data_IF_821410473576
#
_entry.id   IF_821410473576
#
_cell.length_a   1.000
_cell.length_b   1.000
_cell.length_c   1.000
_cell.angle_alpha   90.00
_cell.angle_beta   90.00
_cell.angle_gamma   90.00
#
_symmetry.space_group_name_H-M   'P 1'
#
loop_
_entity.id
_entity.type
_entity.pdbx_description
1 polymer ?
#
# COMPACT_ATOMS: atom_id res chain seq x y z
N UNK A 1 12.76 -8.58 6.36
CA UNK A 1 13.17 -7.63 6.71
C UNK A 1 12.94 -7.12 8.18
N UNK A 2 14.20 -6.77 8.60
CA UNK A 2 14.38 -6.41 10.29
C UNK A 2 13.50 -5.15 10.66
N UNK A 3 12.70 -4.78 11.44
CA UNK A 3 11.60 -3.88 11.39
C UNK A 3 12.06 -2.83 12.40
N UNK A 4 12.92 -3.79 13.37
CA UNK A 4 13.43 -2.53 14.60
C UNK A 4 14.56 -1.75 14.01
N UNK A 5 15.43 -2.19 12.66
CA UNK A 5 16.14 -0.64 12.41
C UNK A 5 15.65 0.63 11.83
N UNK A 6 13.74 0.09 11.47
CA UNK A 6 12.70 1.49 10.98
C UNK A 6 12.33 2.07 12.52
N UNK A 7 12.39 1.72 13.75
CA UNK A 7 12.06 1.83 14.47
C UNK A 7 12.14 3.38 15.01
N UNK A 8 13.42 4.09 14.60
CA UNK A 8 12.89 5.54 15.01
C UNK A 8 12.07 6.86 13.74
N UNK A 9 11.72 6.04 12.66
CA UNK A 9 10.70 6.51 11.97
C UNK A 9 9.46 5.87 12.50
N UNK A 10 8.89 5.55 13.47
CA UNK A 10 7.82 5.38 13.74
C UNK A 10 6.77 6.65 14.76
N UNK A 11 6.70 7.76 13.84
CA UNK A 11 6.78 8.82 14.71
C UNK A 11 5.73 9.36 14.08
N UNK A 12 4.60 10.57 14.79
CA UNK A 12 3.89 11.28 14.06
C UNK A 12 4.15 11.75 12.87
N UNK A 13 5.49 11.90 12.64
CA UNK A 13 6.02 12.80 11.40
C UNK A 13 6.06 11.95 10.11
N UNK A 14 5.73 10.67 10.04
CA UNK A 14 6.34 9.69 8.94
C UNK A 14 5.67 8.74 9.00
N UNK A 15 4.43 8.13 9.85
CA UNK A 15 3.18 7.42 9.93
C UNK A 15 1.83 8.53 9.62
N UNK A 16 1.32 7.58 8.52
CA UNK A 16 0.13 8.76 8.16
C UNK A 16 -1.01 7.77 8.54
N UNK A 17 -1.08 6.56 9.01
CA UNK A 17 -1.95 5.98 9.55
C UNK A 17 -1.30 4.18 9.94
N UNK A 18 -1.97 3.44 10.02
CA UNK A 18 -1.48 2.18 10.93
C UNK A 18 0.03 1.67 10.02
N UNK A 19 1.11 1.07 11.17
CA UNK A 19 2.30 1.15 10.43
C UNK A 19 2.57 0.42 9.21
N UNK A 20 2.43 1.22 7.88
CA UNK A 20 2.87 0.23 6.38
C UNK A 20 3.84 -0.25 6.57
N UNK A 21 4.87 0.39 7.18
CA UNK A 21 6.27 -1.29 7.28
C UNK A 21 5.87 -2.89 7.48
N UNK A 22 5.09 -2.85 8.28
CA UNK A 22 4.29 -4.62 9.12
C UNK A 22 3.23 -4.77 7.85
N UNK A 23 2.75 -4.11 7.17
CA UNK A 23 2.12 -4.19 6.16
C UNK A 23 3.26 -4.62 4.78
N UNK A 24 3.99 -3.79 4.76
CA UNK A 24 4.91 -4.10 3.53
C UNK A 24 6.11 -5.23 3.78
N UNK A 25 6.41 -5.65 5.36
CA UNK A 25 6.99 -6.59 5.56
C UNK A 25 6.40 -7.95 4.83
N UNK A 26 4.74 -8.24 5.46
CA UNK A 26 4.33 -9.42 5.16
C UNK A 26 3.83 -9.39 3.52
N UNK A 27 3.68 -8.37 2.73
CA UNK A 27 3.73 -8.68 1.11
C UNK A 27 5.09 -8.68 0.60
N UNK A 28 6.01 -8.64 1.52
CA UNK A 28 7.46 -9.08 1.00
C UNK A 28 7.89 -10.46 0.89
N UNK A 29 7.63 -10.99 2.04
CA UNK A 29 7.52 -12.33 2.57
C UNK A 29 6.80 -13.52 1.02
N UNK A 30 5.49 -13.09 1.11
CA UNK A 30 4.38 -13.51 0.10
C UNK A 30 4.73 -12.84 -1.52
N UNK A 31 5.57 -12.40 -1.56
CA UNK A 31 6.22 -11.96 -3.01
C UNK A 31 6.72 -13.15 -3.47
N UNK A 32 6.45 -13.41 -5.11
CA UNK A 32 7.24 -14.65 -5.82
C UNK A 32 8.40 -14.19 -7.02
N UNK A 33 8.57 -12.92 -6.66
CA UNK A 33 9.66 -12.33 -7.44
C UNK A 33 10.44 -11.68 -6.84
N UNK A 34 11.84 -11.93 -6.71
CA UNK A 34 12.96 -11.18 -5.98
C UNK A 34 13.11 -10.26 -6.50
N UNK A 35 13.03 -9.29 -5.64
CA UNK A 35 13.60 -7.97 -5.87
C UNK A 35 14.97 -7.45 -5.61
N UNK A 36 15.86 -6.98 -6.54
CA UNK A 36 17.13 -6.58 -6.23
C UNK A 36 17.80 -5.15 -6.84
N UNK A 37 19.16 -5.04 -6.75
CA UNK A 37 19.56 -3.69 -7.04
C UNK A 37 19.37 -3.16 -8.48
N UNK A 38 18.52 -4.21 -9.60
CA UNK A 38 18.30 -3.91 -10.86
C UNK A 38 17.05 -3.81 -10.99
N UNK A 39 16.27 -3.72 -10.00
CA UNK A 39 15.06 -3.93 -10.14
C UNK A 39 14.13 -1.86 -10.27
N UNK A 40 13.27 -2.14 -10.38
CA UNK A 40 12.88 -0.40 -10.46
C UNK A 40 11.62 -0.57 -9.75
N UNK A 41 10.89 0.09 -8.97
CA UNK A 41 9.78 -0.45 -7.95
C UNK A 41 9.17 1.05 -8.58
N UNK A 42 7.51 1.07 -8.24
CA UNK A 42 6.84 2.23 -8.19
C UNK A 42 6.21 1.77 -6.81
N UNK A 43 6.20 2.79 -5.78
CA UNK A 43 5.61 3.02 -4.75
C UNK A 43 4.25 4.13 -4.95
N UNK A 44 3.28 3.60 -4.86
CA UNK A 44 2.27 4.32 -5.64
C UNK A 44 1.17 4.52 -4.28
N UNK A 45 1.10 6.15 -4.20
CA UNK A 45 0.71 6.66 -2.78
C UNK A 45 2.03 6.27 -1.64
N UNK A 46 2.96 6.48 -1.47
CA UNK A 46 3.62 6.53 -1.04
C UNK A 46 3.88 7.32 0.36
N UNK A 47 2.71 8.58 0.36
CA UNK A 47 2.58 9.28 1.79
C UNK A 47 4.21 10.18 1.79
N UNK A 48 4.66 9.57 3.27
CA UNK A 48 5.85 10.57 3.89
C UNK A 48 7.48 9.80 3.03
N UNK A 49 6.88 8.51 2.17
CA UNK A 49 8.22 7.88 1.49
C UNK A 49 8.71 7.21 2.51
N UNK A 50 8.16 6.70 3.91
CA UNK A 50 8.60 5.47 4.51
C UNK A 50 8.55 4.01 4.28
N UNK A 51 7.76 3.57 3.16
CA UNK A 51 7.59 2.83 2.44
C UNK A 51 8.33 2.43 1.33
N UNK A 52 8.80 3.72 0.66
CA UNK A 52 10.03 3.66 -0.26
C UNK A 52 11.28 3.64 0.11
N UNK A 53 11.37 4.35 1.49
CA UNK A 53 12.82 4.07 2.00
C UNK A 53 12.82 2.29 2.68
N UNK A 54 11.91 2.08 3.02
CA UNK A 54 12.16 0.52 3.77
C UNK A 54 12.21 -0.14 2.11
N UNK A 55 11.96 -0.23 0.93
CA UNK A 55 11.38 -1.07 0.10
C UNK A 55 13.41 -0.75 -0.55
N UNK A 56 13.72 0.53 -0.69
CA UNK A 56 15.11 0.93 -1.14
C UNK A 56 16.32 0.16 0.01
N UNK A 57 16.20 0.29 1.01
CA UNK A 57 16.96 -0.20 1.83
C UNK A 57 17.10 -1.89 1.85
N UNK A 58 16.38 -2.66 1.45
CA UNK A 58 15.89 -3.96 1.90
C UNK A 58 15.97 -4.80 0.84
N UNK A 59 15.95 -4.21 -0.64
CA UNK A 59 15.81 -4.66 -1.75
C UNK A 59 17.17 -3.86 -2.63
N UNK A 60 17.74 -2.88 -2.48
CA UNK A 60 18.74 -2.42 -3.25
C UNK A 60 18.06 -1.17 -4.27
N UNK A 61 16.65 -1.86 -4.83
CA UNK A 61 16.18 -1.00 -5.97
C UNK A 61 15.98 0.04 -5.73
N UNK A 62 15.67 0.70 -7.23
CA UNK A 62 15.60 2.16 -7.33
C UNK A 62 14.21 2.22 -7.33
N UNK A 63 13.79 3.36 -6.58
CA UNK A 63 12.09 3.51 -6.14
C UNK A 63 11.67 5.13 -6.89
N UNK A 64 10.51 4.73 -7.68
CA UNK A 64 9.98 5.75 -8.26
C UNK A 64 8.72 6.15 -6.90
N UNK A 65 8.52 7.07 -5.76
CA UNK A 65 7.92 7.22 -4.78
C UNK A 65 6.95 8.15 -5.49
N UNK A 66 5.60 7.52 -5.40
CA UNK A 66 4.32 8.55 -6.30
C UNK A 66 3.62 9.05 -5.15
N UNK A 67 2.97 10.06 -4.94
CA UNK A 67 2.06 10.64 -3.99
C UNK A 67 1.27 11.61 -4.69
N UNK A 68 0.24 12.35 -4.05
CA UNK A 68 -0.72 13.13 -4.67
C UNK A 68 -1.00 14.32 -2.87
N UNK A 69 -0.20 14.08 -2.24
CA UNK A 69 -0.91 15.02 -0.90
C UNK A 69 0.16 14.97 -0.68
N UNK A 70 1.50 14.83 -0.67
CA UNK A 70 2.49 15.23 -0.54
C UNK A 70 3.62 15.20 -1.39
N UNK A 71 4.72 17.06 -1.34
CA UNK A 71 5.13 17.40 -2.35
C UNK A 71 6.31 16.63 -2.64
N UNK A 72 6.65 16.59 -3.55
CA UNK A 72 7.58 16.09 -3.81
C UNK A 72 8.91 16.60 -3.71
N UNK A 73 8.66 17.88 -3.53
CA UNK A 73 9.99 18.22 -2.14
C UNK A 73 10.16 18.18 -1.69
N UNK A 74 8.62 17.87 -0.75
CA UNK A 74 9.23 17.47 0.83
C UNK A 74 9.43 15.75 1.07
N UNK A 75 8.98 15.22 -0.09
CA UNK A 75 9.56 13.80 -0.29
C UNK A 75 11.00 13.98 -0.46
N UNK A 76 11.73 14.49 -1.31
CA UNK A 76 12.68 14.89 -2.03
C UNK A 76 14.17 15.42 -0.64
N UNK A 77 13.55 16.39 0.15
CA UNK A 77 14.34 16.25 1.35
C UNK A 77 14.61 15.61 2.04
N UNK A 78 13.30 14.71 2.61
CA UNK A 78 12.97 13.38 3.32
C UNK A 78 14.07 12.54 2.93
N UNK A 79 14.50 11.78 1.10
CA UNK A 79 15.32 10.81 0.67
C UNK A 79 16.47 11.72 1.14
N UNK A 80 17.06 12.89 1.32
CA UNK A 80 18.03 13.55 1.13
C UNK A 80 18.62 13.43 2.12
N UNK A 81 17.70 13.61 3.25
CA UNK A 81 17.95 13.46 4.94
C UNK A 81 18.26 12.06 5.48
N UNK A 82 17.58 10.68 4.52
CA UNK A 82 17.70 9.62 5.19
C UNK A 82 18.78 8.79 4.43
N UNK A 83 19.94 9.73 3.52
CA UNK A 83 20.83 9.18 3.05
C UNK A 83 20.42 8.36 1.39
N UNK A 84 19.25 8.19 0.91
CA UNK A 84 18.79 7.75 -0.48
C UNK A 84 18.24 8.59 -1.43
N UNK A 85 18.85 9.42 -1.11
CA UNK A 85 17.96 10.72 -2.66
C UNK A 85 18.59 10.23 -4.03
N UNK A 86 19.71 9.52 -3.76
CA UNK A 86 19.92 9.14 -5.05
C UNK A 86 19.71 7.74 -5.66
N UNK A 87 18.61 7.23 -4.79
CA UNK A 87 17.77 6.20 -5.30
C UNK A 87 16.54 6.09 -5.64
N UNK A 88 16.10 6.88 -4.63
CA UNK A 88 14.86 7.06 -4.69
C UNK A 88 14.31 8.52 -5.67
N UNK A 89 13.97 8.67 -6.86
CA UNK A 89 12.61 9.55 -7.16
C UNK A 89 11.41 9.90 -6.93
N UNK A 90 11.24 11.36 -6.04
CA UNK A 90 9.96 11.75 -5.64
C UNK A 90 9.16 12.11 -6.83
N UNK A 91 8.01 11.40 -6.97
CA UNK A 91 7.08 11.87 -7.78
C UNK A 91 5.63 12.39 -7.68
N UNK A 92 5.10 13.67 -8.05
CA UNK A 92 3.73 13.95 -7.28
C UNK A 92 2.86 14.40 -8.83
N UNK A 93 2.37 12.72 -8.90
CA UNK A 93 1.22 12.45 -9.77
C UNK A 93 -0.34 11.97 -9.19
N UNK A 94 -1.15 12.51 -9.83
CA UNK A 94 -2.69 11.73 -9.60
C UNK A 94 -2.41 10.15 -10.08
N UNK A 95 -3.04 8.95 -9.35
CA UNK A 95 -2.45 7.70 -10.04
C UNK A 95 -3.45 7.32 -10.69
N UNK A 96 -5.28 8.21 -11.52
CA UNK A 96 -5.29 8.47 -12.41
C UNK A 96 -4.50 8.61 -13.73
N UNK A 97 -3.71 9.50 -13.72
CA UNK A 97 -3.30 10.11 -14.94
C UNK A 97 -1.16 9.71 -15.13
N UNK A 98 -1.16 8.51 -14.30
CA UNK A 98 0.08 8.18 -14.31
C UNK A 98 0.98 8.38 -15.92
N UNK A 99 2.58 8.56 -16.49
CA UNK A 99 2.54 8.86 -17.64
C UNK A 99 4.00 8.25 -17.77
N UNK A 100 4.09 6.57 -17.01
CA UNK A 100 4.81 5.86 -17.33
C UNK A 100 5.25 5.14 -18.46
N UNK A 101 6.45 4.82 -18.87
CA UNK A 101 6.34 3.87 -20.06
C UNK A 101 5.69 2.54 -19.60
N UNK A 102 5.06 1.74 -20.56
CA UNK A 102 4.53 0.35 -20.88
C UNK A 102 6.35 -0.17 -20.20
N UNK A 103 5.90 -1.41 -19.44
CA UNK A 103 6.91 -2.80 -18.95
C UNK A 103 8.05 -1.77 -18.03
N UNK A 104 8.00 -0.78 -17.61
CA UNK A 104 8.64 -0.50 -17.13
C UNK A 104 9.35 -0.84 -15.65
N UNK A 105 8.71 -1.13 -14.87
CA UNK A 105 8.53 -1.57 -13.55
C UNK A 105 8.64 -3.04 -13.30
N UNK A 106 9.45 -3.67 -12.19
CA UNK A 106 9.43 -4.90 -11.82
C UNK A 106 8.80 -5.24 -10.74
N UNK A 107 8.35 -4.12 -9.94
CA UNK A 107 7.02 -4.03 -9.00
C UNK A 107 6.59 -2.89 -8.93
N UNK A 108 5.36 -2.99 -8.70
CA UNK A 108 4.46 -1.50 -8.04
C UNK A 108 3.69 -2.12 -7.02
N UNK A 109 4.03 -1.54 -5.69
CA UNK A 109 3.73 -1.45 -4.45
C UNK A 109 2.90 -0.37 -3.98
N UNK A 110 1.50 -0.84 -3.34
CA UNK A 110 0.98 0.32 -2.75
C UNK A 110 0.40 0.01 -1.51
N UNK A 111 0.39 0.85 -0.61
CA UNK A 111 0.11 0.26 1.09
C UNK A 111 -0.26 1.65 1.67
N UNK A 112 -1.47 1.17 2.22
CA UNK A 112 -2.58 1.99 2.67
C UNK A 112 -3.35 3.22 1.56
N UNK A 113 -3.21 2.85 0.44
CA UNK A 113 -3.84 4.24 -0.50
C UNK A 113 -4.50 3.36 -1.70
N UNK A 114 -3.73 2.56 -2.61
CA UNK A 114 -4.74 2.07 -3.39
C UNK A 114 -6.39 1.92 -3.52
N UNK A 115 -7.24 1.87 -1.90
CA UNK A 115 -8.17 1.63 -2.17
C UNK A 115 -8.79 3.18 -2.31
N UNK A 116 -8.35 4.11 -2.44
CA UNK A 116 -9.18 5.51 -2.67
C UNK A 116 -9.18 5.84 -3.76
N UNK A 117 -8.47 4.94 -4.66
CA UNK A 117 -9.01 5.56 -6.55
C UNK A 117 -9.10 3.78 -6.84
N UNK A 118 -8.99 2.83 -6.25
CA UNK A 118 -8.66 1.47 -7.10
C UNK A 118 -10.19 0.49 -6.97
N UNK A 119 -11.10 1.60 -6.52
CA UNK A 119 -12.49 0.57 -5.91
C UNK A 119 -13.50 0.04 -7.04
N UNK A 120 -12.86 0.45 -8.39
CA UNK A 120 -13.63 0.02 -9.91
C UNK A 120 -13.02 -1.19 -10.68
N UNK A 121 -14.18 -1.56 -11.20
CA UNK A 121 -13.54 -3.08 -11.83
C UNK A 121 -12.78 -2.25 -13.53
N UNK A 122 -11.30 -3.66 -13.78
CA UNK A 122 -10.99 -2.84 -15.07
C UNK A 122 -9.93 -1.67 -14.56
N UNK A 123 -9.61 -1.30 -13.13
CA UNK A 123 -8.72 0.00 -13.06
C UNK A 123 -6.85 -0.72 -13.35
N UNK A 124 -7.12 -2.07 -12.41
CA UNK A 124 -5.48 -2.66 -12.06
C UNK A 124 -5.33 -3.26 -13.93
N UNK A 125 -6.06 -3.47 -14.72
CA UNK A 125 -5.88 -3.99 -16.37
C UNK A 125 -5.41 -2.76 -17.05
N UNK A 126 -6.54 -1.41 -16.64
CA UNK A 126 -6.18 -0.09 -17.47
C UNK A 126 -5.18 0.54 -17.05
N UNK A 127 -4.58 0.42 -15.68
CA UNK A 127 -4.14 1.76 -15.25
C UNK A 127 -2.19 0.97 -14.71
N UNK A 128 -2.47 -0.09 -13.94
CA UNK A 128 -1.11 -0.66 -13.16
C UNK A 128 -0.45 -1.71 -14.27
N UNK A 129 -1.58 -3.01 -14.46
CA UNK A 129 -0.79 -4.35 -15.00
C UNK A 129 -0.05 -3.88 -16.62
N UNK A 130 -0.01 -2.14 -16.92
CA UNK A 130 0.73 -1.96 -18.50
C UNK A 130 2.42 -1.21 -18.06
N UNK A 131 1.97 -1.10 -16.94
CA UNK A 131 3.61 -0.69 -16.31
C UNK A 131 4.03 -1.47 -15.57
N UNK A 132 3.97 -2.51 -15.10
CA UNK A 132 4.85 -4.36 -14.86
C UNK A 132 5.23 -4.07 -16.20
N UNK A 133 6.53 -4.79 -16.03
CA UNK A 133 7.43 -5.61 -17.14
C UNK A 133 6.59 -7.37 -16.87
N UNK A 134 6.88 -8.42 -17.95
CA UNK A 134 6.65 -9.57 -18.16
C UNK A 134 7.30 -10.12 -17.05
N UNK A 135 6.51 -11.01 -16.08
CA UNK A 135 7.35 -11.43 -14.38
C UNK A 135 7.16 -10.53 -13.43
N UNK A 136 6.76 -9.40 -13.74
CA UNK A 136 6.59 -7.89 -12.55
C UNK A 136 5.07 -8.49 -11.79
N UNK A 137 5.55 -7.93 -10.54
CA UNK A 137 4.38 -7.92 -9.49
C UNK A 137 3.72 -6.66 -9.03
N UNK A 138 2.67 -6.85 -9.03
CA UNK A 138 1.90 -5.73 -7.58
C UNK A 138 1.46 -6.48 -6.25
N UNK A 139 1.90 -5.86 -5.21
CA UNK A 139 2.21 -6.07 -4.13
C UNK A 139 0.89 -4.40 -3.44
N UNK A 140 -0.21 -4.95 -3.23
CA UNK A 140 -1.13 -4.53 -2.45
C UNK A 140 -1.49 -4.09 -1.39
N UNK A 141 -1.39 -3.62 -0.09
CA UNK A 141 -2.05 -3.44 1.46
C UNK A 141 -2.68 -2.69 1.50
N UNK A 142 -4.20 -2.87 1.65
CA UNK A 142 -5.28 -1.70 2.25
C UNK A 142 -5.90 -2.15 3.35
N UNK A 143 -6.36 -1.03 3.76
CA UNK A 143 -7.72 -1.77 4.91
C UNK A 143 -8.99 -2.19 4.19
N UNK A 144 -9.47 -2.97 4.76
CA UNK A 144 -10.57 -3.58 4.12
C UNK A 144 -11.73 -4.23 5.57
N UNK A 145 -12.55 -5.02 5.43
CA UNK A 145 -13.68 -5.77 6.45
C UNK A 145 -13.41 -6.91 6.22
N UNK A 146 -13.91 -7.51 7.12
CA UNK A 146 -14.27 -9.12 7.83
C UNK A 146 -15.37 -9.51 7.15
N UNK A 147 -16.43 -9.08 6.65
CA UNK A 147 -17.81 -9.12 6.16
C UNK A 147 -17.90 -8.60 4.79
N UNK A 148 -18.53 -8.79 4.22
CA UNK A 148 -18.99 -8.21 3.13
C UNK A 148 -19.98 -7.02 3.29
N UNK A 149 -19.20 -6.05 2.20
CA UNK A 149 -20.14 -4.35 2.66
C UNK A 149 -21.75 -4.31 2.07
N UNK A 150 -22.51 -4.12 3.07
CA UNK A 150 -23.87 -4.12 3.28
C UNK A 150 -24.09 -2.41 3.83
N UNK A 151 -25.35 -2.66 3.79
CA UNK A 151 -26.30 -1.43 4.46
C UNK A 151 -26.13 -1.33 6.38
N UNK A 152 -25.68 -2.59 6.83
CA UNK A 152 -25.02 -2.98 8.38
C UNK A 152 -23.94 -2.51 8.52
N UNK A 153 -23.00 -3.16 7.89
CA UNK A 153 -21.36 -2.66 7.71
C UNK A 153 -21.57 -1.28 7.82
N UNK A 154 -22.18 -0.66 6.37
CA UNK A 154 -22.02 0.95 6.54
C UNK A 154 -22.29 1.84 7.49
N UNK A 155 -23.50 1.33 8.11
CA UNK A 155 -23.57 1.82 9.62
C UNK A 155 -23.06 1.31 10.64
N UNK A 156 -22.34 0.59 10.92
CA UNK A 156 -21.43 -0.13 11.88
C UNK A 156 -20.16 1.20 11.47
N UNK A 157 -19.11 1.18 10.68
CA UNK A 157 -18.27 2.15 10.39
C UNK A 157 -18.68 3.41 10.18
N UNK A 158 -19.57 3.79 9.77
CA UNK A 158 -20.04 5.57 9.21
C UNK A 158 -19.57 6.32 10.73
N UNK A 159 -19.90 5.83 11.71
CA UNK A 159 -19.31 6.91 13.08
C UNK A 159 -17.83 7.00 13.37
N UNK A 160 -16.83 6.03 12.39
CA UNK A 160 -15.33 6.52 12.01
C UNK A 160 -15.22 6.98 10.79
N UNK A 161 -16.05 6.48 10.35
CA UNK A 161 -14.86 6.55 8.25
C UNK A 161 -16.12 7.71 7.86
N UNK A 162 -17.05 7.87 8.49
CA UNK A 162 -18.40 8.18 7.70
C UNK A 162 -18.54 8.22 6.06
N UNK A 163 -18.31 8.76 5.27
CA UNK A 163 -18.99 8.86 3.84
C UNK A 163 -17.88 7.44 2.97
N UNK A 164 -16.70 7.47 4.01
CA UNK A 164 -15.47 6.63 3.04
C UNK A 164 -15.27 4.84 3.56
N UNK A 165 -16.64 4.73 4.46
CA UNK A 165 -16.65 3.44 4.60
C UNK A 165 -16.97 2.47 3.37
N UNK A 166 -17.69 2.88 2.44
CA UNK A 166 -17.64 2.42 0.92
C UNK A 166 -16.23 1.82 -0.03
N UNK A 167 -15.13 2.65 0.59
CA UNK A 167 -13.74 1.79 -0.16
C UNK A 167 -12.83 0.51 0.86
N UNK A 168 -13.95 0.59 1.68
CA UNK A 168 -13.64 -0.61 2.44
C UNK A 168 -14.03 -2.20 2.24
N UNK A 169 -13.00 -2.92 1.36
CA UNK A 169 -13.72 -4.30 0.73
C UNK A 169 -13.21 -5.49 1.49
N UNK A 170 -13.86 -6.89 1.47
CA UNK A 170 -13.49 -8.02 1.96
C UNK A 170 -12.37 -8.07 0.85
N UNK A 171 -11.69 -9.42 1.30
CA UNK A 171 -10.58 -10.11 0.80
C UNK A 171 -11.64 -10.36 -0.80
N UNK A 172 -12.63 -11.09 -0.65
CA UNK A 172 -13.15 -11.59 -1.77
C UNK A 172 -14.31 -10.72 -2.40
N UNK A 173 -14.58 -9.13 -2.23
CA UNK A 173 -14.95 -8.28 -2.96
C UNK A 173 -13.45 -7.74 -4.00
N UNK A 174 -12.40 -7.53 -3.33
CA UNK A 174 -11.08 -7.35 -3.92
C UNK A 174 -10.73 -8.45 -4.78
N UNK A 175 -10.73 -9.21 -4.90
CA UNK A 175 -10.88 -10.41 -5.92
C UNK A 175 -11.82 -10.46 -6.82
N UNK A 176 -13.42 -10.18 -6.48
CA UNK A 176 -13.92 -9.18 -7.78
C UNK A 176 -14.10 -8.61 -8.51
N UNK A 177 -13.26 -7.22 -7.57
CA UNK A 177 -12.74 -5.70 -8.20
C UNK A 177 -11.89 -6.28 -9.64
N UNK A 178 -10.41 -6.89 -9.04
CA UNK A 178 -9.83 -7.63 -9.29
C UNK A 178 -9.56 -7.81 -10.82
N UNK A 179 -10.96 -8.76 -10.84
CA UNK A 179 -11.20 -9.89 -12.07
C UNK A 179 -10.14 -10.41 -12.44
N UNK A 180 -10.16 -10.93 -13.82
CA UNK A 180 -9.80 -11.85 -15.13
C UNK A 180 -8.58 -11.20 -15.69
N UNK A 181 -7.92 -11.52 -16.15
CA UNK A 181 -7.08 -10.81 -17.69
C UNK A 181 -5.88 -12.00 -17.49
N UNK A 182 -6.21 -12.40 -19.54
CA UNK A 182 -4.74 -13.58 -19.82
C UNK A 182 -3.71 -13.41 -19.52
N UNK A 183 -3.18 -12.13 -18.98
CA UNK A 183 -1.45 -11.60 -18.98
C UNK A 183 -0.91 -11.46 -17.59
N UNK A 184 -1.96 -11.64 -16.30
CA UNK A 184 -1.76 -11.43 -14.82
C UNK A 184 -2.07 -12.95 -14.21
N UNK A 185 -1.68 -13.19 -13.21
CA UNK A 185 -2.30 -14.03 -12.20
C UNK A 185 -2.55 -13.89 -11.04
N UNK A 186 -3.91 -13.75 -10.06
CA UNK A 186 -3.73 -13.09 -8.93
C UNK A 186 -3.76 -14.28 -7.77
N UNK A 187 -2.09 -14.16 -7.58
CA UNK A 187 -1.15 -15.14 -6.59
C UNK A 187 -2.08 -15.37 -5.43
N UNK A 188 -2.01 -14.17 -4.69
CA UNK A 188 -2.95 -14.40 -3.28
C UNK A 188 -3.90 -13.19 -3.34
N UNK A 189 -5.54 -13.20 -2.54
CA UNK A 189 -5.91 -11.93 -1.90
C UNK A 189 -5.80 -12.71 -0.92
N UNK A 190 -5.86 -11.85 0.68
CA UNK A 190 -6.27 -12.73 2.07
C UNK A 190 -6.07 -11.58 2.65
N UNK A 191 -6.56 -11.63 4.31
CA UNK A 191 -6.36 -10.93 5.32
C UNK A 191 -4.91 -10.85 5.67
N UNK A 192 -4.13 -9.89 6.12
CA UNK A 192 -2.68 -9.71 6.58
C UNK A 192 -2.83 -9.84 8.05
N UNK A 193 -1.87 -10.47 8.70
CA UNK A 193 -1.54 -11.14 9.68
C UNK A 193 -1.03 -9.72 10.99
N UNK A 194 -0.48 -9.22 10.20
CA UNK A 194 0.21 -7.63 10.82
C UNK A 194 -1.03 -6.95 11.48
N UNK A 195 -2.02 -7.16 11.03
CA UNK A 195 -3.25 -5.61 11.43
C UNK A 195 -3.00 -5.29 12.80
N UNK A 196 -3.33 -6.32 14.18
CA UNK A 196 -2.95 -5.48 15.03
C UNK A 196 -2.05 -5.14 15.74
N UNK A 197 -0.81 -5.59 15.27
CA UNK A 197 0.70 -5.13 15.11
C UNK A 197 0.58 -3.80 14.65
N UNK A 198 0.54 -3.39 13.46
CA UNK A 198 0.35 -1.79 12.47
C UNK A 198 -0.68 -0.99 13.60
N UNK A 199 -1.62 -1.37 14.18
CA UNK A 199 -2.48 -0.40 14.55
C UNK A 199 -1.80 -0.23 16.03
N UNK A 200 -1.21 -0.96 16.52
CA UNK A 200 -0.75 -0.87 17.75
C UNK A 200 0.38 0.18 17.64
N UNK A 201 1.22 0.00 16.61
CA UNK A 201 2.44 1.08 16.56
C UNK A 201 1.76 2.32 16.28
N UNK A 202 0.70 2.63 15.51
CA UNK A 202 -0.43 4.01 15.02
C UNK A 202 -0.41 4.53 16.20
N UNK A 203 -1.61 3.79 16.91
CA UNK A 203 -2.31 3.80 18.48
C UNK A 203 -1.00 4.90 19.29
N UNK A 204 0.14 4.25 19.29
CA UNK A 204 0.90 4.63 20.29
C UNK A 204 1.91 5.80 19.73
N UNK A 205 1.29 6.51 18.93
CA UNK A 205 2.12 7.89 18.15
C UNK A 205 1.31 8.82 18.88
N UNK A 206 2.01 10.56 19.15
CA UNK A 206 1.40 11.43 19.35
C UNK A 206 0.28 12.08 18.32
N UNK A 207 -0.09 11.32 17.38
CA UNK A 207 -0.64 11.70 16.38
C UNK A 207 -2.08 12.22 16.41
N UNK A 208 -2.45 13.05 16.14
CA UNK A 208 -4.08 13.57 16.62
C UNK A 208 -5.39 12.53 15.84
N UNK A 209 -4.85 12.24 14.33
CA UNK A 209 -5.73 11.48 13.82
C UNK A 209 -5.49 9.88 14.32
N UNK A 210 -4.52 9.64 14.81
CA UNK A 210 -4.39 8.12 16.57
C UNK A 210 -5.17 8.30 17.20
N UNK A 211 -5.23 9.25 17.63
CA UNK A 211 -5.84 9.65 19.24
C UNK A 211 -7.79 9.88 19.19
N UNK A 212 -7.93 9.69 17.87
CA UNK A 212 -9.27 9.66 17.44
C UNK A 212 -9.67 8.47 16.82
N UNK A 213 -8.87 7.84 15.95
CA UNK A 213 -9.06 6.31 15.71
C UNK A 213 -8.73 5.75 17.10
N UNK A 214 -8.45 5.51 18.25
CA UNK A 214 -8.22 5.08 19.34
C UNK A 214 -9.55 5.15 20.38
N UNK A 215 -10.57 5.61 19.97
CA UNK A 215 -12.05 6.23 20.46
C UNK A 215 -12.63 5.07 19.86
N UNK A 216 -12.21 4.58 18.34
CA UNK A 216 -13.13 3.53 17.39
C UNK A 216 -12.37 2.09 17.88
N UNK A 217 -10.93 2.17 18.50
CA UNK A 217 -10.11 0.61 18.37
C UNK A 217 -10.86 -0.80 18.43
N UNK A 218 -11.30 -0.74 20.41
CA UNK A 218 -11.78 -1.94 20.39
C UNK A 218 -13.63 -2.16 20.30
N UNK A 219 -14.39 -1.46 19.71
CA UNK A 219 -15.50 -0.94 19.13
C UNK A 219 -15.63 -1.57 17.74
N UNK A 220 -14.67 -0.60 17.09
CA UNK A 220 -15.58 -0.67 15.47
C UNK A 220 -14.01 -1.44 14.69
N UNK A 221 -13.08 -0.93 14.68
CA UNK A 221 -12.02 -1.36 14.08
C UNK A 221 -11.33 -2.56 14.14
N UNK A 222 -11.16 -2.59 15.62
CA UNK A 222 -10.60 -4.41 15.68
C UNK A 222 -11.54 -5.52 15.64
N UNK A 223 -12.63 -5.48 15.92
CA UNK A 223 -13.84 -6.30 15.63
C UNK A 223 -13.90 -6.30 13.98
N UNK A 224 -13.79 -5.29 13.06
CA UNK A 224 -14.50 -5.23 12.15
C UNK A 224 -14.01 -4.67 10.97
N UNK A 225 -12.72 -4.62 11.05
CA UNK A 225 -11.88 -4.30 9.88
C UNK A 225 -10.30 -5.34 9.60
N UNK A 226 -9.88 -5.61 8.46
CA UNK A 226 -8.51 -6.05 8.65
C UNK A 226 -7.41 -4.95 7.66
N UNK A 227 -6.37 -6.08 7.33
CA UNK A 227 -5.29 -5.49 6.16
C UNK A 227 -6.36 -6.43 5.02
N UNK A 228 -6.27 -6.34 3.94
CA UNK A 228 -6.32 -6.78 2.52
C UNK A 228 -4.79 -6.74 1.82
N UNK A 229 -4.03 -7.84 1.62
CA UNK A 229 -3.10 -7.95 0.85
C UNK A 229 -3.73 -8.53 -0.38
N UNK A 230 -2.62 -8.07 -1.24
CA UNK A 230 -3.02 -8.74 -2.93
C UNK A 230 -1.87 -8.81 -3.33
N UNK A 231 -1.52 -9.81 -3.56
CA UNK A 231 -0.21 -9.91 -4.47
C UNK A 231 -0.63 -10.31 -6.21
N UNK A 232 -0.04 -9.88 -7.12
CA UNK A 232 -0.61 -10.38 -8.57
C UNK A 232 0.23 -10.24 -9.37
N UNK A 233 1.08 -10.87 -10.19
CA UNK A 233 1.80 -11.01 -11.08
C UNK A 233 1.46 -11.20 -12.35
N UNK A 234 2.31 -10.14 -13.53
CA UNK A 234 1.96 -10.05 -14.44
C UNK A 234 2.87 -11.06 -15.50
N UNK A 235 1.97 -12.10 -15.94
CA UNK A 235 2.37 -13.31 -16.98
C UNK A 235 4.06 -13.27 -17.42
N UNK A 236 4.48 -13.80 -17.48
CA UNK A 236 6.06 -13.74 -18.55
C UNK A 236 5.28 -14.03 -19.90
N UNK A 237 5.51 -13.21 -20.80
CA UNK A 237 5.51 -13.74 -22.37
C UNK A 237 6.54 -14.76 -22.98
N UNK A 238 5.46 -16.38 -22.72
CA UNK A 238 6.29 -17.00 -23.32
C UNK A 238 6.84 -16.96 -25.03
#
# INVERSE_FOLDING_TARGET
MELEKYRPYWTKDYLMGPNSLRVLQELLEKNPCPLNADSLILDLGCGTGLTSFALCMETGAKVLANDLWISGEENAARFTAWGVGDRITPVHENADNLRFAPESFDAVVSIDSYHYFAGKEGYFQQKILPFLKPGGVALFGVPGIREEFDTQTEKLLSPWLGEEAYMFHSPRQWRKILGNHPDMEIVEVTELRCFEAAWQDWLTTENEFAKADAVFWETIIKPCTNFVGMVIQKRSKS
#
